data_IF_384450998369
#
_entry.id   IF_384450998369
#
_cell.length_a   1.000
_cell.length_b   1.000
_cell.length_c   1.000
_cell.angle_alpha   90.00
_cell.angle_beta   90.00
_cell.angle_gamma   90.00
#
_symmetry.space_group_name_H-M   'P 1'
#
loop_
_entity.id
_entity.type
_entity.pdbx_description
1 polymer ?
#
# COMPACT_ATOMS: atom_id res chain seq x y z
N UNK A 1 9.23 6.34 -11.17
CA UNK A 1 10.35 7.60 -10.81
C UNK A 1 9.55 7.64 -9.35
N UNK A 2 11.01 7.94 -8.58
CA UNK A 2 10.89 8.37 -7.07
C UNK A 2 10.65 9.59 -6.75
N UNK A 3 9.79 10.24 -6.31
CA UNK A 3 9.09 11.58 -6.05
C UNK A 3 9.55 11.93 -4.85
N UNK A 4 10.93 13.25 -4.90
CA UNK A 4 11.51 13.81 -3.70
C UNK A 4 10.58 14.04 -2.12
N UNK A 5 8.99 13.82 -2.67
CA UNK A 5 8.52 14.12 -1.16
C UNK A 5 8.75 12.22 -0.64
N UNK A 6 8.39 11.73 -1.21
CA UNK A 6 8.41 10.16 -1.15
C UNK A 6 9.53 10.00 -0.48
N UNK A 7 10.78 10.54 -1.03
CA UNK A 7 12.50 10.34 -0.41
C UNK A 7 12.60 11.30 1.17
N UNK A 8 11.75 12.24 1.32
CA UNK A 8 11.69 13.11 2.35
C UNK A 8 11.19 12.31 3.30
N UNK A 9 9.82 12.02 3.24
CA UNK A 9 8.96 11.44 3.95
C UNK A 9 9.52 10.00 4.43
N UNK A 10 10.36 8.66 3.50
CA UNK A 10 10.89 8.02 3.90
C UNK A 10 12.09 8.26 4.91
N UNK A 11 12.90 9.08 4.60
CA UNK A 11 13.90 9.65 5.45
C UNK A 11 13.46 10.18 6.67
N UNK A 12 12.43 11.10 6.75
CA UNK A 12 11.54 10.98 8.18
C UNK A 12 10.99 9.83 9.13
N UNK A 13 10.57 8.99 8.66
CA UNK A 13 9.51 7.25 8.81
C UNK A 13 11.57 6.70 9.54
N UNK A 14 12.37 6.62 8.39
CA UNK A 14 13.29 5.89 8.57
C UNK A 14 14.22 6.45 10.26
N UNK A 15 13.96 7.79 10.34
CA UNK A 15 14.90 8.79 11.55
C UNK A 15 14.01 8.82 12.89
N UNK A 16 12.42 8.66 12.75
CA UNK A 16 11.77 7.96 13.77
C UNK A 16 11.73 6.33 14.45
N UNK A 17 12.09 5.60 13.21
CA UNK A 17 12.07 4.33 13.64
C UNK A 17 13.06 3.56 14.13
N UNK A 18 14.24 4.51 14.41
CA UNK A 18 15.10 3.69 14.89
C UNK A 18 14.78 2.76 16.20
N UNK A 19 14.29 2.70 16.83
CA UNK A 19 14.07 1.93 18.29
C UNK A 19 13.37 0.23 17.31
N UNK A 20 13.47 0.47 16.26
CA UNK A 20 13.22 -1.12 15.25
C UNK A 20 14.38 -1.35 14.30
N UNK A 21 14.49 -2.60 14.64
CA UNK A 21 15.66 -3.30 13.33
C UNK A 21 14.93 -3.16 12.19
N UNK A 22 15.27 -2.01 11.49
CA UNK A 22 14.61 -1.59 9.90
C UNK A 22 15.68 -1.80 8.84
N UNK A 23 15.26 -2.84 8.22
CA UNK A 23 16.11 -3.36 6.89
C UNK A 23 14.90 -2.62 5.69
N UNK A 24 15.45 -1.45 4.49
CA UNK A 24 15.22 -1.14 3.72
C UNK A 24 15.41 -1.68 2.01
N UNK A 25 14.67 -2.06 1.96
CA UNK A 25 14.44 -2.54 0.17
C UNK A 25 14.15 -1.76 -0.79
N UNK A 26 14.71 -1.58 -1.97
CA UNK A 26 13.78 -0.77 -3.18
C UNK A 26 13.65 -1.96 -4.52
N UNK A 27 12.69 -1.99 -4.58
CA UNK A 27 12.25 -2.96 -5.76
C UNK A 27 11.82 -1.91 -6.95
N UNK A 28 12.66 -2.90 -7.92
CA UNK A 28 12.10 -2.20 -9.31
C UNK A 28 11.65 -2.79 -10.28
N UNK A 29 10.64 -2.90 -11.08
CA UNK A 29 10.08 -4.02 -11.93
C UNK A 29 9.24 -3.32 -13.01
N UNK A 30 8.70 -3.25 -13.53
CA UNK A 30 8.03 -3.06 -15.05
C UNK A 30 6.32 -3.59 -14.54
N UNK A 31 6.18 -4.72 -13.98
CA UNK A 31 5.20 -5.50 -13.41
C UNK A 31 4.87 -5.16 -11.82
N UNK A 32 4.03 -4.51 -11.90
CA UNK A 32 3.88 -4.46 -10.35
C UNK A 32 3.83 -5.94 -8.90
N UNK A 33 3.07 -6.89 -9.50
CA UNK A 33 2.67 -8.11 -8.96
C UNK A 33 4.51 -8.78 -9.12
N UNK A 34 5.10 -8.63 -9.64
CA UNK A 34 6.70 -9.20 -9.54
C UNK A 34 7.40 -7.80 -8.18
N UNK A 35 7.45 -6.74 -8.94
CA UNK A 35 7.90 -6.25 -8.01
C UNK A 35 7.51 -6.39 -6.01
N UNK A 36 5.98 -6.63 -5.93
CA UNK A 36 5.82 -6.91 -4.62
C UNK A 36 5.96 -8.63 -4.20
N UNK A 37 6.49 -9.58 -5.00
CA UNK A 37 6.59 -10.87 -4.90
C UNK A 37 8.04 -11.01 -4.45
N UNK A 38 8.78 -10.19 -5.12
CA UNK A 38 10.45 -9.78 -4.73
C UNK A 38 10.72 -8.90 -3.04
N UNK A 39 9.78 -8.10 -3.24
CA UNK A 39 9.51 -7.87 -1.58
C UNK A 39 9.34 -9.07 -0.97
N UNK A 40 8.33 -9.59 -1.16
CA UNK A 40 8.35 -10.75 0.11
C UNK A 40 9.08 -11.64 0.01
N UNK A 41 9.72 -12.03 -1.13
CA UNK A 41 11.17 -12.53 -1.23
C UNK A 41 12.34 -12.33 -0.23
N UNK A 42 12.69 -10.71 -0.61
CA UNK A 42 13.66 -10.47 0.07
C UNK A 42 13.28 -10.32 1.68
N UNK A 43 11.93 -9.97 2.23
CA UNK A 43 11.72 -10.05 3.78
C UNK A 43 11.96 -11.49 4.10
N UNK A 44 11.46 -12.59 3.19
CA UNK A 44 11.70 -14.02 3.90
C UNK A 44 13.61 -14.17 3.96
N UNK A 45 14.15 -14.00 2.61
CA UNK A 45 15.47 -13.99 3.17
C UNK A 45 16.13 -13.10 4.51
N UNK A 46 15.53 -11.78 4.49
CA UNK A 46 16.28 -11.49 6.01
C UNK A 46 15.71 -11.40 6.84
N UNK A 47 14.74 -12.10 6.99
CA UNK A 47 13.90 -12.83 8.40
C UNK A 47 13.26 -11.89 8.90
N UNK A 48 12.70 -11.03 8.29
CA UNK A 48 11.92 -9.98 9.32
C UNK A 48 10.80 -10.59 9.32
N UNK A 49 10.02 -9.72 10.74
CA UNK A 49 8.58 -10.67 11.48
C UNK A 49 7.76 -9.75 10.16
N UNK A 50 8.32 -8.33 9.73
CA UNK A 50 6.91 -7.75 9.16
C UNK A 50 7.51 -7.56 7.82
N UNK A 51 6.48 -6.86 6.97
CA UNK A 51 6.85 -6.01 5.95
C UNK A 51 5.95 -5.16 5.29
N UNK A 52 6.70 -3.90 5.29
CA UNK A 52 5.67 -2.91 5.02
C UNK A 52 5.83 -2.57 3.85
N UNK A 53 4.99 -2.49 2.99
CA UNK A 53 5.04 -1.79 1.49
C UNK A 53 4.49 -0.29 1.48
N UNK A 54 5.77 0.50 0.89
CA UNK A 54 5.59 1.81 0.60
C UNK A 54 5.67 1.85 -0.93
N UNK A 55 4.35 2.73 -1.45
CA UNK A 55 4.83 3.29 -3.13
C UNK A 55 5.29 4.42 -3.18
N UNK A 56 6.29 4.51 -4.17
CA UNK A 56 7.38 5.46 -4.41
C UNK A 56 6.36 7.07 -5.18
N UNK A 57 5.40 7.13 -4.94
CA UNK A 57 4.29 8.25 -5.34
C UNK A 57 3.50 8.71 -3.84
N UNK A 58 3.86 8.07 -2.68
CA UNK A 58 3.31 8.60 -1.31
C UNK A 58 3.81 9.31 -1.11
N UNK A 59 3.11 9.94 0.25
CA UNK A 59 3.90 10.61 1.57
C UNK A 59 2.79 10.78 2.46
N UNK A 60 3.81 10.51 3.62
CA UNK A 60 3.20 9.19 4.88
C UNK A 60 3.93 10.13 6.12
N UNK A 61 2.91 10.37 7.31
CA UNK A 61 3.67 10.53 8.17
C UNK A 61 4.82 9.68 8.98
N UNK A 62 6.01 10.80 9.07
CA UNK A 62 6.88 9.65 10.19
C UNK A 62 7.05 8.40 11.13
N UNK A 63 5.70 8.41 11.86
CA UNK A 63 4.88 7.72 12.78
C UNK A 63 3.82 6.67 11.80
N UNK A 64 4.10 6.39 10.77
CA UNK A 64 3.15 5.41 9.50
C UNK A 64 3.94 3.83 10.48
N UNK A 65 5.22 3.58 10.96
CA UNK A 65 5.40 2.50 10.88
C UNK A 65 5.06 2.09 12.20
N UNK A 66 5.44 2.86 13.57
CA UNK A 66 4.92 2.59 14.63
C UNK A 66 3.53 2.33 14.64
N UNK A 67 2.56 3.06 14.08
CA UNK A 67 1.08 3.33 14.46
C UNK A 67 0.70 1.87 13.62
N UNK A 68 1.14 1.46 12.25
CA UNK A 68 0.41 0.16 12.13
C UNK A 68 1.10 -0.86 12.69
N UNK A 69 2.10 -0.94 13.31
CA UNK A 69 2.99 -2.29 14.67
C UNK A 69 2.24 -2.08 16.08
N UNK A 70 1.30 -1.06 16.00
CA UNK A 70 0.48 -0.70 17.30
C UNK A 70 -0.50 -1.38 17.30
N UNK A 71 -1.22 -1.81 16.30
CA UNK A 71 -2.48 -2.26 15.89
C UNK A 71 -2.20 -3.85 16.50
N UNK A 72 -1.32 -4.23 15.96
CA UNK A 72 -0.91 -5.76 16.45
C UNK A 72 -1.62 -6.60 15.15
N UNK A 73 -1.81 -6.35 14.30
CA UNK A 73 -2.63 -6.97 13.64
C UNK A 73 -2.14 -7.42 12.05
N UNK A 74 -2.66 -8.47 11.82
CA UNK A 74 -1.61 -9.30 10.65
C UNK A 74 -1.49 -8.79 9.23
N UNK A 75 -2.70 -7.73 9.18
CA UNK A 75 -2.24 -7.20 7.54
C UNK A 75 -3.55 -5.64 8.18
N UNK A 76 -2.18 -4.85 8.20
CA UNK A 76 -3.35 -3.27 8.27
C UNK A 76 -2.40 -2.18 7.51
N UNK A 77 -3.01 -1.42 7.30
CA UNK A 77 -2.65 -0.44 5.76
C UNK A 77 -3.23 0.77 6.33
N UNK A 78 -3.57 2.16 4.87
CA UNK A 78 -4.24 3.02 5.01
C UNK A 78 -4.81 3.19 3.45
N UNK A 79 -6.28 3.75 3.58
CA UNK A 79 -6.66 4.01 2.29
C UNK A 79 -6.01 5.40 1.46
N UNK A 80 -5.86 5.81 0.43
CA UNK A 80 -5.73 7.06 -0.20
C UNK A 80 -6.18 7.04 -1.38
N UNK A 81 -6.65 8.19 -2.16
CA UNK A 81 -7.60 8.20 -3.52
C UNK A 81 -6.82 8.12 -4.35
N UNK A 82 -7.64 7.55 -5.79
CA UNK A 82 -6.51 7.95 -6.71
C UNK A 82 -6.11 9.15 -7.15
N UNK A 83 -5.39 8.62 -8.26
CA UNK A 83 -4.98 10.24 -8.67
C UNK A 83 -5.28 11.07 -9.88
N UNK A 84 -6.73 10.20 -10.53
CA UNK A 84 -7.35 10.82 -11.39
C UNK A 84 -9.02 11.63 -10.76
N UNK A 85 -9.55 12.23 -11.29
CA UNK A 85 -10.91 12.75 -10.49
C UNK A 85 -12.23 11.79 -10.72
N UNK A 86 -13.19 11.82 -10.35
CA UNK A 86 -13.13 12.46 -9.16
C UNK A 86 -12.40 11.75 -8.18
N UNK A 87 -11.50 11.41 -7.87
CA UNK A 87 -10.31 11.10 -6.67
C UNK A 87 -11.10 10.15 -5.66
N UNK A 88 -12.21 8.78 -6.74
CA UNK A 88 -12.33 8.08 -5.43
C UNK A 88 -11.29 7.19 -4.59
N UNK A 89 -11.84 6.84 -3.36
CA UNK A 89 -10.87 6.42 -2.45
C UNK A 89 -10.70 4.75 -3.39
N UNK A 90 -9.06 4.38 -2.64
CA UNK A 90 -8.77 3.10 -3.13
C UNK A 90 -9.05 2.06 -2.15
N UNK A 91 -9.36 1.24 -2.36
CA UNK A 91 -10.04 0.28 -1.36
C UNK A 91 -11.45 -0.16 -1.13
N UNK A 92 -11.97 -1.40 -0.71
CA UNK A 92 -13.69 -1.24 -0.48
C UNK A 92 -13.86 -1.96 0.99
N UNK A 93 -14.42 -1.23 1.96
CA UNK A 93 -15.32 -1.92 3.09
C UNK A 93 -15.30 -2.99 3.59
N UNK A 94 -15.64 -3.22 4.24
CA UNK A 94 -16.46 -4.74 4.31
C UNK A 94 -17.68 -4.15 4.89
N UNK A 95 -18.81 -4.19 4.44
CA UNK A 95 -20.33 -3.72 4.53
C UNK A 95 -20.94 -3.37 6.03
N UNK A 96 -21.04 -4.90 6.35
CA UNK A 96 -21.30 -5.04 8.23
C UNK A 96 -19.86 -4.84 8.95
N UNK A 97 -19.36 -3.87 9.72
CA UNK A 97 -18.31 -4.00 10.31
C UNK A 97 -18.76 -4.44 11.66
N UNK A 98 -17.30 -5.85 12.12
CA UNK A 98 -17.96 -6.51 13.33
C UNK A 98 -17.66 -6.19 14.53
N UNK A 99 -18.40 -6.52 15.50
CA UNK A 99 -17.92 -5.77 16.75
C UNK A 99 -17.29 -5.84 17.61
N UNK A 100 -16.68 -6.60 17.38
CA UNK A 100 -14.99 -6.83 17.48
C UNK A 100 -14.13 -6.05 17.11
N UNK A 101 -14.18 -4.80 16.13
CA UNK A 101 -13.25 -4.37 15.45
C UNK A 101 -12.34 -3.34 16.41
N UNK A 102 -11.36 -3.24 16.26
CA UNK A 102 -9.90 -2.84 16.66
C UNK A 102 -10.68 -1.04 16.72
N UNK A 103 -10.64 -0.40 18.29
CA UNK A 103 -10.78 0.84 17.89
C UNK A 103 -9.56 1.68 16.78
N UNK A 104 -10.30 3.00 16.05
CA UNK A 104 -9.81 3.20 14.83
C UNK A 104 -9.61 2.41 13.49
N UNK A 105 -9.72 1.18 13.43
CA UNK A 105 -9.97 0.33 12.01
C UNK A 105 -11.09 0.37 11.52
N UNK A 106 -11.40 0.08 10.40
CA UNK A 106 -12.22 -0.25 9.63
C UNK A 106 -11.85 -1.57 8.71
N UNK A 107 -12.70 -2.90 9.36
CA UNK A 107 -12.38 -3.91 8.36
C UNK A 107 -13.03 -4.00 6.81
N UNK A 108 -11.97 -4.21 5.95
CA UNK A 108 -12.22 -4.37 4.38
C UNK A 108 -11.90 -5.11 3.94
N UNK A 109 -12.87 -5.67 2.59
CA UNK A 109 -13.38 -6.58 1.55
C UNK A 109 -11.68 -6.46 1.26
N UNK A 110 -11.36 -5.58 0.31
CA UNK A 110 -9.81 -4.88 -0.71
C UNK A 110 -9.06 -3.56 0.18
N UNK A 111 -8.01 -3.38 0.29
CA UNK A 111 -7.02 -2.88 0.93
C UNK A 111 -5.77 -2.64 -0.53
N UNK A 112 -5.44 -1.43 -0.37
CA UNK A 112 -4.48 -0.75 -1.87
C UNK A 112 -3.33 -1.13 -0.84
N UNK A 113 -2.03 -1.67 -1.85
CA UNK A 113 -1.05 -1.88 -0.94
C UNK A 113 0.02 -0.94 -0.77
N UNK A 114 0.22 0.58 -1.46
CA UNK A 114 1.14 1.42 -1.29
C UNK A 114 1.31 2.24 -0.21
N UNK A 115 0.40 1.56 1.18
CA UNK A 115 0.93 1.88 2.58
C UNK A 115 0.26 0.37 3.15
N UNK A 116 1.33 -0.38 3.10
CA UNK A 116 0.26 -1.82 4.16
C UNK A 116 1.11 -2.49 4.75
N UNK A 117 1.05 -2.72 5.81
CA UNK A 117 1.42 -3.63 6.42
C UNK A 117 1.66 -5.05 6.61
N UNK A 118 2.12 -6.02 6.68
CA UNK A 118 1.70 -7.58 6.42
C UNK A 118 2.47 -8.37 7.32
N UNK A 119 1.93 -9.39 8.16
CA UNK A 119 2.66 -9.99 9.07
C UNK A 119 3.16 -11.22 8.02
N UNK A 120 4.58 -11.07 8.56
CA UNK A 120 5.51 -11.81 7.49
C UNK A 120 5.10 -13.53 7.56
N UNK A 121 4.62 -13.87 8.57
CA UNK A 121 3.59 -15.64 9.17
C UNK A 121 2.42 -15.21 8.40
N UNK A 122 1.72 -14.60 7.98
CA UNK A 122 0.75 -14.28 6.73
C UNK A 122 0.82 -15.01 5.97
N UNK A 123 2.20 -15.51 5.13
CA UNK A 123 2.29 -15.81 3.90
C UNK A 123 2.70 -17.57 4.00
N UNK A 124 2.81 -17.75 4.80
CA UNK A 124 2.69 -19.41 5.10
C UNK A 124 1.62 -20.00 4.88
N UNK A 125 0.77 -19.12 4.97
CA UNK A 125 -1.19 -19.70 4.63
C UNK A 125 -1.59 -19.30 3.40
N UNK A 126 -0.56 -18.59 2.75
CA UNK A 126 -0.53 -18.32 0.98
C UNK A 126 0.14 -18.96 0.43
N UNK A 127 0.16 -19.31 -1.21
CA UNK A 127 0.40 -20.04 -2.17
C UNK A 127 1.44 -18.99 -2.47
N UNK A 128 2.74 -18.82 -3.16
CA UNK A 128 3.06 -18.62 -4.50
C UNK A 128 2.43 -18.58 -6.35
N UNK A 129 2.68 -17.58 -7.16
CA UNK A 129 2.75 -15.91 -6.30
C UNK A 129 1.58 -15.39 -5.73
N UNK A 130 2.54 -14.61 -4.37
CA UNK A 130 1.26 -14.16 -3.48
C UNK A 130 0.56 -13.07 -3.76
N UNK A 131 1.23 -12.26 -4.85
CA UNK A 131 0.83 -11.04 -5.61
C UNK A 131 0.64 -11.36 -7.01
N UNK A 132 -0.35 -11.63 -7.02
CA UNK A 132 -0.68 -11.48 -9.09
C UNK A 132 -1.86 -10.80 -9.93
N UNK A 133 -2.08 -10.61 -10.79
CA UNK A 133 -3.54 -10.43 -11.56
C UNK A 133 -4.33 -11.72 -11.82
N UNK A 134 -5.21 -11.63 -11.29
CA UNK A 134 -6.56 -12.26 -11.52
C UNK A 134 -7.60 -11.53 -12.71
N UNK A 135 -8.35 -12.87 -13.33
CA UNK A 135 -9.60 -12.26 -14.50
C UNK A 135 -10.28 -12.58 -14.18
N UNK A 136 -11.52 -12.21 -14.18
CA UNK A 136 -12.99 -12.55 -14.28
C UNK A 136 -13.11 -13.03 -15.64
N UNK A 137 -13.58 -14.24 -15.94
CA UNK A 137 -13.83 -15.05 -17.19
C UNK A 137 -15.46 -14.65 -17.40
N UNK A 138 -15.94 -14.63 -16.05
CA UNK A 138 -16.93 -13.69 -16.90
C UNK A 138 -17.39 -12.61 -17.27
N UNK A 139 -16.83 -11.44 -16.89
CA UNK A 139 -17.19 -10.15 -17.27
C UNK A 139 -15.93 -9.87 -17.98
N UNK A 140 -14.57 -10.34 -18.01
CA UNK A 140 -14.01 -10.23 -18.31
C UNK A 140 -12.55 -9.19 -18.60
N UNK A 141 -13.02 -8.74 -16.85
CA UNK A 141 -12.31 -7.73 -15.64
C UNK A 141 -11.12 -8.40 -15.17
N UNK A 142 -10.29 -7.41 -15.53
CA UNK A 142 -8.70 -7.52 -14.71
C UNK A 142 -8.85 -7.24 -13.09
N UNK A 143 -8.58 -8.01 -11.82
CA UNK A 143 -8.74 -7.89 -10.58
C UNK A 143 -7.02 -7.66 -10.49
N UNK A 144 -6.52 -6.67 -10.30
CA UNK A 144 -5.40 -6.05 -9.92
C UNK A 144 -4.76 -6.64 -9.02
N UNK A 145 -3.13 -6.94 -8.73
CA UNK A 145 -2.42 -7.96 -7.95
C UNK A 145 -2.82 -7.57 -6.00
N UNK A 146 -3.07 -6.81 -5.67
CA UNK A 146 -3.73 -5.74 -4.74
C UNK A 146 -4.82 -6.54 -4.27
N UNK A 147 -5.99 -6.59 -4.82
CA UNK A 147 -6.61 -7.21 -4.75
C UNK A 147 -7.49 -8.86 -4.83
N UNK A 148 -6.42 -8.91 -5.72
CA UNK A 148 -6.43 -10.52 -5.87
C UNK A 148 -5.81 -11.06 -4.50
N UNK A 149 -4.52 -10.45 -3.75
CA UNK A 149 -3.75 -10.49 -2.90
C UNK A 149 -5.27 -10.13 -1.79
N UNK A 150 -5.76 -9.32 -1.50
CA UNK A 150 -6.44 -9.58 -0.28
C UNK A 150 -7.71 -10.69 -0.49
N UNK A 151 -8.25 -10.91 -1.76
CA UNK A 151 -9.52 -11.78 -1.91
C UNK A 151 -8.81 -13.30 -1.12
N UNK A 152 -7.55 -13.25 -1.76
CA UNK A 152 -7.62 -14.55 -1.43
C UNK A 152 -6.95 -14.77 0.50
N UNK A 153 -6.37 -13.67 1.03
CA UNK A 153 -5.92 -13.26 2.82
C UNK A 153 -7.26 -13.66 3.24
N UNK A 154 -7.80 -12.67 3.07
CA UNK A 154 -9.39 -13.50 3.35
C UNK A 154 -10.00 -14.49 3.16
N UNK A 155 -9.77 -15.06 2.17
CA UNK A 155 -10.27 -16.85 1.77
C UNK A 155 -9.28 -17.64 3.09
N UNK A 156 -7.69 -17.14 3.22
CA UNK A 156 -7.21 -17.86 3.95
C UNK A 156 -7.57 -17.22 5.45
N UNK A 157 -8.65 -16.46 6.16
CA UNK A 157 -8.96 -16.44 6.78
C UNK A 157 -8.45 -15.13 8.05
N UNK A 158 -8.01 -14.01 6.76
CA UNK A 158 -7.01 -13.21 7.78
C UNK A 158 -8.13 -12.06 7.35
N UNK A 159 -8.15 -11.12 8.46
CA UNK A 159 -9.22 -9.76 8.42
C UNK A 159 -8.25 -8.77 7.97
N UNK A 160 -8.40 -7.78 6.79
CA UNK A 160 -7.22 -6.50 6.49
C UNK A 160 -8.32 -5.60 6.72
N UNK A 161 -7.80 -4.77 7.44
CA UNK A 161 -7.87 -3.58 8.41
C UNK A 161 -7.43 -2.12 8.09
N UNK A 162 -7.62 -1.09 7.44
CA UNK A 162 -7.63 0.37 7.38
C UNK A 162 -7.55 1.01 8.59
N UNK A 163 -6.32 1.51 8.86
CA UNK A 163 -6.63 2.70 9.84
C UNK A 163 -7.06 4.16 9.39
N UNK A 164 -8.04 4.79 9.79
CA UNK A 164 -8.86 5.60 9.42
C UNK A 164 -7.94 7.25 9.45
N UNK A 165 -7.53 7.53 10.86
CA UNK A 165 -7.08 8.58 10.72
C UNK A 165 -5.36 8.56 10.01
N UNK A 166 -4.49 7.22 9.72
CA UNK A 166 -3.19 7.42 8.99
C UNK A 166 -4.00 7.98 7.65
N UNK A 167 -4.91 7.12 7.36
CA UNK A 167 -5.98 7.30 5.76
C UNK A 167 -6.12 8.70 5.37
N UNK A 168 -5.96 9.33 6.67
CA UNK A 168 -6.46 10.84 6.46
C UNK A 168 -5.42 11.70 5.93
N UNK A 169 -4.12 11.15 6.73
CA UNK A 169 -2.74 12.04 6.81
C UNK A 169 -1.87 11.28 5.66
N UNK A 170 -2.42 10.83 4.58
CA UNK A 170 -1.39 9.81 3.37
C UNK A 170 -2.59 10.89 2.55
N UNK A 171 -0.92 10.86 1.44
CA UNK A 171 -1.24 11.53 0.38
C UNK A 171 -0.45 10.60 -0.98
N UNK A 172 -1.52 10.85 -1.83
CA UNK A 172 -0.94 10.12 -3.46
C UNK A 172 -0.90 11.11 -4.15
N UNK A 173 0.72 11.41 -4.83
CA UNK A 173 1.39 12.03 -5.57
C UNK A 173 0.37 12.24 -6.81
N UNK A 174 0.48 13.21 -7.60
CA UNK A 174 -0.11 13.42 -8.83
C UNK A 174 1.09 13.82 -9.64
N UNK A 175 0.78 14.06 -10.93
CA UNK A 175 2.07 14.65 -11.63
C UNK A 175 0.81 15.27 -12.69
N UNK A 176 1.79 16.27 -13.20
CA UNK A 176 0.97 17.08 -14.39
C UNK A 176 1.97 17.42 -15.21
N UNK A 177 1.88 16.96 -16.75
CA UNK A 177 3.11 18.12 -17.64
C UNK A 177 2.24 18.91 -18.10
N UNK A 178 3.61 20.30 -17.69
CA UNK A 178 3.36 21.68 -17.70
C UNK A 178 4.34 21.44 -19.64
N UNK A 179 3.35 22.38 -20.17
CA UNK A 179 4.46 22.86 -21.72
C UNK A 179 4.23 24.34 -21.94
N UNK A 180 4.82 24.84 -22.71
CA UNK A 180 5.03 26.49 -23.04
C UNK A 180 4.04 26.47 -23.73
N UNK A 181 2.76 27.65 -23.75
CA UNK A 181 1.63 27.55 -24.56
C UNK A 181 2.12 27.87 -26.33
N UNK A 182 1.13 27.37 -27.32
CA UNK A 182 1.41 27.26 -28.91
C UNK A 182 1.43 28.68 -29.26
N UNK A 183 1.47 29.68 -28.71
CA UNK A 183 1.87 31.23 -28.76
C UNK A 183 2.70 31.70 -27.93
N UNK A 184 4.03 31.93 -28.31
CA UNK A 184 4.93 32.84 -28.04
C UNK A 184 4.61 34.44 -27.98
N UNK A 185 4.24 34.87 -27.03
CA UNK A 185 3.84 36.25 -26.70
C UNK A 185 5.07 36.66 -27.72
N UNK A 186 4.98 36.90 -29.26
CA UNK A 186 5.80 38.18 -29.52
C UNK A 186 5.20 39.83 -28.75
N UNK A 187 6.35 40.33 -28.31
CA UNK A 187 6.31 41.87 -28.14
C UNK A 187 6.13 42.79 -29.34
N UNK A 188 5.00 43.32 -29.18
CA UNK A 188 4.62 44.74 -29.85
C UNK A 188 6.25 45.67 -30.24
#
# INVERSE_FOLDING_TARGET
MVHADFTLALAALCHEARDIDLKIVSNKSSIVAVARNNGVKAAQDMGVDYLLYLDSDMVFPKRTLHRLLAHGQDVVGALYTKRIPPYPLLGSTLEEQPADAPAGLLEMTRIPTGCLLIRMSAFDRLTRPYFRFEYDETSGEVIGEDYAFCDRARRAGFRLWADISLSMEIGHIGQQVHRFPDHFPMSE
#
